data_IF_711421266332
#
_entry.id   IF_711421266332
#
_cell.length_a   1.000
_cell.length_b   1.000
_cell.length_c   1.000
_cell.angle_alpha   90.00
_cell.angle_beta   90.00
_cell.angle_gamma   90.00
#
_symmetry.space_group_name_H-M   'P 1'
#
loop_
_entity.id
_entity.type
_entity.pdbx_description
1 polymer ?
#
# COMPACT_ATOMS: atom_id res chain seq x y z
N UNK A 1 23.13 -27.20 23.82
CA UNK A 1 22.71 -26.66 22.55
C UNK A 1 21.42 -25.69 22.57
N UNK A 2 21.76 -24.16 22.90
CA UNK A 2 20.42 -23.19 22.75
C UNK A 2 20.65 -22.29 21.73
N UNK A 3 22.12 -22.31 20.97
CA UNK A 3 22.86 -21.52 20.50
C UNK A 3 22.84 -20.69 19.01
N UNK A 4 21.86 -21.81 18.47
CA UNK A 4 21.87 -22.04 16.86
C UNK A 4 20.16 -21.40 16.67
N UNK A 5 19.23 -21.55 17.50
CA UNK A 5 18.00 -21.19 17.23
C UNK A 5 17.63 -20.04 17.27
N UNK A 6 18.40 -18.80 18.13
CA UNK A 6 18.44 -17.51 18.55
C UNK A 6 18.92 -16.65 17.17
N UNK A 7 20.03 -17.11 16.45
CA UNK A 7 20.82 -16.55 15.72
C UNK A 7 20.00 -16.93 13.96
N UNK A 8 19.45 -18.11 13.78
CA UNK A 8 18.01 -18.49 12.89
C UNK A 8 16.90 -17.64 12.95
N UNK A 9 16.50 -17.21 14.07
CA UNK A 9 15.19 -16.82 14.61
C UNK A 9 15.83 -14.75 14.05
N UNK A 10 16.82 -14.80 14.11
CA UNK A 10 17.77 -13.13 14.36
C UNK A 10 17.63 -13.02 12.80
N UNK A 11 18.34 -14.14 11.62
CA UNK A 11 18.57 -14.43 10.47
C UNK A 11 17.19 -14.21 9.32
N UNK A 12 16.38 -14.85 10.13
CA UNK A 12 14.64 -14.61 9.56
C UNK A 12 14.29 -13.27 9.83
N UNK A 13 14.71 -12.73 10.91
CA UNK A 13 13.99 -11.52 11.07
C UNK A 13 14.87 -11.00 10.34
N UNK A 14 15.91 -10.85 9.56
CA UNK A 14 16.72 -9.42 8.78
C UNK A 14 16.38 -9.85 7.13
N UNK A 15 15.48 -9.72 6.94
CA UNK A 15 14.75 -10.37 5.60
C UNK A 15 14.25 -9.65 5.17
N UNK A 16 14.03 -7.98 4.80
CA UNK A 16 13.02 -7.05 3.90
C UNK A 16 12.21 -7.44 3.20
N UNK A 17 12.85 -8.51 1.93
CA UNK A 17 12.12 -8.86 1.01
C UNK A 17 12.91 -10.50 0.29
N UNK A 18 12.15 -10.85 -0.80
CA UNK A 18 12.53 -11.59 -1.59
C UNK A 18 12.50 -11.37 -3.22
N UNK A 19 13.51 -11.66 -3.41
CA UNK A 19 13.50 -11.45 -4.97
C UNK A 19 13.61 -12.42 -6.18
N UNK A 20 12.37 -12.86 -6.51
CA UNK A 20 12.26 -14.07 -7.41
C UNK A 20 12.69 -14.19 -8.68
N UNK A 21 13.75 -14.56 -9.19
CA UNK A 21 13.78 -14.56 -10.55
C UNK A 21 13.04 -15.86 -11.19
N UNK A 22 12.25 -16.01 -11.80
CA UNK A 22 11.93 -16.67 -13.02
C UNK A 22 12.26 -16.88 -14.20
N UNK A 23 13.25 -16.13 -15.20
CA UNK A 23 13.91 -16.51 -15.92
C UNK A 23 14.98 -15.53 -15.86
N UNK A 24 16.12 -16.09 -15.89
CA UNK A 24 17.84 -15.52 -15.67
C UNK A 24 18.68 -16.71 -15.73
N UNK A 25 19.98 -16.23 -15.28
CA UNK A 25 21.04 -17.10 -15.48
C UNK A 25 20.35 -18.20 -14.80
N UNK A 26 20.52 -17.62 -13.38
CA UNK A 26 19.96 -18.59 -12.08
C UNK A 26 18.52 -18.50 -11.93
N UNK A 27 17.66 -19.07 -12.29
CA UNK A 27 16.32 -19.06 -11.98
C UNK A 27 16.11 -19.35 -10.07
N UNK A 28 14.88 -18.75 -9.08
CA UNK A 28 15.27 -18.96 -8.03
C UNK A 28 14.98 -17.47 -6.88
N UNK A 29 14.98 -17.68 -5.78
CA UNK A 29 14.42 -16.96 -4.80
C UNK A 29 15.88 -16.10 -4.13
N UNK A 30 16.16 -14.86 -3.81
CA UNK A 30 17.21 -14.36 -3.92
C UNK A 30 16.79 -13.54 -2.84
N UNK A 31 17.71 -13.03 -1.71
CA UNK A 31 17.72 -12.66 -0.47
C UNK A 31 18.45 -11.40 -0.45
N UNK A 32 19.03 -10.48 -1.14
CA UNK A 32 19.73 -9.68 -1.59
C UNK A 32 19.16 -9.23 -3.30
N UNK A 33 19.22 -7.48 -3.41
CA UNK A 33 19.36 -7.24 -4.56
C UNK A 33 20.46 -7.38 -5.43
N UNK A 34 22.12 -7.59 -5.05
CA UNK A 34 22.58 -7.70 -6.17
C UNK A 34 22.99 -9.05 -6.12
N UNK A 35 22.44 -10.24 -5.57
CA UNK A 35 22.43 -11.34 -5.71
C UNK A 35 21.63 -11.80 -6.91
N UNK A 36 20.30 -11.55 -6.63
CA UNK A 36 19.18 -11.09 -7.77
C UNK A 36 19.69 -10.39 -9.24
N UNK A 37 20.36 -9.54 -9.25
CA UNK A 37 21.02 -8.79 -10.64
C UNK A 37 22.69 -9.37 -10.98
N UNK A 38 23.03 -9.77 -10.12
CA UNK A 38 23.65 -10.77 -11.36
C UNK A 38 23.06 -12.25 -11.91
N UNK A 39 21.61 -12.23 -11.65
CA UNK A 39 21.13 -13.50 -12.60
C UNK A 39 20.42 -12.85 -13.47
N UNK A 40 19.91 -11.50 -13.64
CA UNK A 40 18.98 -10.85 -14.47
C UNK A 40 19.70 -9.61 -15.38
N UNK A 41 20.95 -8.99 -14.86
CA UNK A 41 21.71 -8.03 -15.88
C UNK A 41 22.38 -8.44 -16.66
N UNK A 42 21.44 -7.67 -18.11
CA UNK A 42 22.24 -8.03 -19.45
C UNK A 42 21.54 -9.24 -19.82
N UNK A 43 20.84 -9.92 -19.55
CA UNK A 43 20.09 -11.58 -19.64
C UNK A 43 18.79 -11.09 -20.34
N UNK A 44 18.66 -11.55 -21.46
CA UNK A 44 17.70 -10.84 -22.58
C UNK A 44 16.20 -12.08 -22.25
N UNK A 45 15.25 -10.86 -21.60
CA UNK A 45 14.49 -11.98 -21.68
C UNK A 45 13.86 -12.29 -19.96
N UNK A 46 14.99 -11.58 -19.45
CA UNK A 46 14.86 -11.75 -17.99
C UNK A 46 13.51 -11.73 -17.38
N UNK A 47 12.99 -12.46 -16.39
CA UNK A 47 11.58 -12.05 -15.68
C UNK A 47 11.85 -12.46 -14.16
N UNK A 48 11.73 -11.20 -13.38
CA UNK A 48 12.00 -11.38 -11.99
C UNK A 48 10.75 -10.52 -11.00
N UNK A 49 11.19 -10.24 -10.24
CA UNK A 49 9.83 -9.50 -8.85
C UNK A 49 10.44 -9.61 -7.62
N UNK A 50 9.69 -8.50 -7.26
CA UNK A 50 10.17 -8.42 -5.77
C UNK A 50 9.14 -8.64 -4.81
N UNK A 51 9.12 -9.93 -3.40
CA UNK A 51 7.88 -9.95 -2.82
C UNK A 51 8.74 -9.68 -1.68
N UNK A 52 6.92 -9.57 -0.69
CA UNK A 52 7.45 -9.32 0.88
C UNK A 52 7.23 -10.58 1.74
N UNK A 53 6.47 -11.50 0.78
CA UNK A 53 6.71 -12.87 1.45
C UNK A 53 7.52 -14.04 0.48
N UNK A 54 8.09 -14.97 1.11
CA UNK A 54 9.00 -16.37 0.08
C UNK A 54 7.57 -17.26 -0.63
N UNK A 55 6.62 -17.25 0.18
CA UNK A 55 5.51 -17.85 -0.50
C UNK A 55 5.40 -17.60 -1.58
N UNK A 56 4.84 -15.99 -1.79
CA UNK A 56 4.72 -14.88 -3.39
C UNK A 56 5.62 -15.47 -3.87
N UNK A 57 6.99 -15.54 -3.61
CA UNK A 57 7.88 -15.10 -4.97
C UNK A 57 8.06 -16.58 -5.20
N UNK A 58 7.73 -17.64 -4.60
CA UNK A 58 7.62 -19.67 -4.78
C UNK A 58 6.74 -19.01 -5.61
N UNK A 59 5.50 -18.94 -5.92
CA UNK A 59 3.98 -18.62 -6.34
C UNK A 59 4.00 -18.35 -7.56
N UNK A 60 5.28 -17.30 -7.84
CA UNK A 60 5.45 -16.30 -9.06
C UNK A 60 6.32 -17.10 -10.23
N UNK A 61 7.70 -17.54 -9.25
CA UNK A 61 8.11 -18.72 -10.35
C UNK A 61 7.03 -19.70 -10.65
N UNK A 62 6.39 -20.29 -10.10
CA UNK A 62 5.78 -21.39 -10.88
C UNK A 62 4.63 -20.81 -11.39
N UNK A 63 4.03 -19.91 -11.64
CA UNK A 63 3.02 -19.45 -12.50
C UNK A 63 3.82 -18.81 -14.07
N UNK A 64 5.26 -18.52 -13.94
CA UNK A 64 5.92 -18.36 -14.70
C UNK A 64 5.97 -20.03 -15.18
N UNK A 65 6.61 -21.22 -14.94
CA UNK A 65 7.05 -21.81 -15.39
C UNK A 65 5.99 -22.51 -15.86
N UNK A 66 4.92 -22.60 -15.50
CA UNK A 66 3.33 -23.64 -16.29
C UNK A 66 3.08 -22.40 -17.85
N UNK A 67 3.64 -21.04 -17.41
CA UNK A 67 3.41 -20.16 -18.88
C UNK A 67 4.45 -20.39 -20.01
N UNK A 68 5.54 -20.88 -19.27
CA UNK A 68 6.72 -21.49 -20.58
C UNK A 68 5.96 -23.14 -20.64
N UNK A 69 5.64 -24.01 -20.26
CA UNK A 69 5.23 -25.02 -20.91
C UNK A 69 3.85 -25.11 -21.88
N UNK A 70 3.25 -23.84 -22.22
CA UNK A 70 2.06 -23.59 -22.48
C UNK A 70 2.31 -22.96 -23.96
N UNK A 71 3.80 -22.69 -24.21
CA UNK A 71 4.18 -22.49 -25.37
C UNK A 71 4.66 -23.14 -27.01
N UNK A 72 4.32 -24.28 -26.94
CA UNK A 72 5.18 -25.15 -27.58
C UNK A 72 3.72 -26.20 -28.41
N UNK A 73 2.24 -25.69 -27.72
CA UNK A 73 1.27 -26.85 -28.35
C UNK A 73 -0.33 -25.93 -28.22
N UNK A 74 0.53 -25.11 -28.86
CA UNK A 74 -1.49 -24.40 -29.71
C UNK A 74 -1.17 -23.30 -30.63
N UNK A 75 -0.41 -24.35 -31.58
CA UNK A 75 -1.31 -23.67 -33.21
C UNK A 75 -2.25 -24.96 -33.61
N UNK A 76 -3.50 -24.96 -34.26
CA UNK A 76 -4.01 -25.35 -34.55
C UNK A 76 -5.07 -26.05 -33.11
N UNK A 77 -6.66 -25.33 -33.21
CA UNK A 77 -7.32 -26.05 -33.30
C UNK A 77 -8.60 -25.21 -32.73
N UNK A 78 -9.36 -24.79 -33.71
CA UNK A 78 -10.57 -23.60 -33.90
C UNK A 78 -11.36 -24.49 -35.02
N UNK A 79 -12.36 -24.67 -34.87
CA UNK A 79 -13.48 -25.03 -35.76
C UNK A 79 -13.76 -26.67 -35.91
N UNK A 80 -14.45 -27.22 -35.44
CA UNK A 80 -15.56 -28.20 -35.50
C UNK A 80 -15.96 -29.00 -34.08
N UNK A 81 -16.91 -29.05 -33.67
CA UNK A 81 -18.41 -28.90 -34.57
C UNK A 81 -19.64 -28.53 -33.43
N UNK A 82 -20.96 -28.16 -34.00
CA UNK A 82 -21.40 -28.00 -33.27
C UNK A 82 -22.67 -29.04 -33.23
N UNK A 83 -23.83 -28.90 -32.25
CA UNK A 83 -24.92 -29.81 -32.17
C UNK A 83 -24.92 -30.76 -31.11
N UNK A 84 -25.55 -30.44 -29.95
CA UNK A 84 -26.21 -31.25 -29.62
C UNK A 84 -27.14 -30.18 -28.39
N UNK A 85 -28.78 -29.69 -28.78
CA UNK A 85 -29.39 -29.60 -27.71
C UNK A 85 -29.83 -30.70 -26.88
N UNK A 86 -30.52 -30.86 -25.75
CA UNK A 86 -32.10 -29.93 -25.15
C UNK A 86 -31.77 -30.15 -23.67
N UNK A 87 -32.44 -29.14 -22.92
CA UNK A 87 -33.19 -28.95 -22.13
C UNK A 87 -33.35 -29.85 -20.65
N UNK A 88 -33.30 -28.83 -19.34
CA UNK A 88 -34.18 -29.07 -18.42
C UNK A 88 -34.49 -28.24 -17.41
N UNK A 89 -35.18 -27.15 -17.67
CA UNK A 89 -35.48 -26.27 -16.42
C UNK A 89 -37.24 -26.95 -16.15
N UNK A 90 -36.86 -26.99 -14.54
CA UNK A 90 -38.59 -26.53 -13.99
C UNK A 90 -38.16 -26.13 -12.44
N UNK A 91 -38.95 -24.94 -11.86
CA UNK A 91 -39.17 -24.27 -10.86
C UNK A 91 -40.54 -24.44 -10.51
N UNK A 92 -40.75 -24.32 -9.42
CA UNK A 92 -41.84 -24.20 -8.75
C UNK A 92 -42.13 -24.09 -7.17
N UNK A 93 -42.67 -22.92 -6.44
CA UNK A 93 -43.44 -22.17 -5.74
C UNK A 93 -43.34 -22.22 -3.96
N UNK A 94 -43.56 -21.59 -3.28
CA UNK A 94 -43.85 -21.29 -2.14
C UNK A 94 -46.00 -21.44 -1.82
N UNK A 95 -45.79 -21.71 -0.57
CA UNK A 95 -47.68 -21.95 0.19
C UNK A 95 -47.46 -21.83 1.42
N UNK A 96 -47.93 -21.29 1.74
CA UNK A 96 -48.50 -20.72 3.63
C UNK A 96 -48.71 -21.54 4.19
N UNK A 97 -48.96 -21.08 5.22
CA UNK A 97 -49.71 -21.39 6.65
C UNK A 97 -50.11 -21.76 7.94
N UNK A 98 -49.90 -21.67 8.88
CA UNK A 98 -49.98 -21.89 10.79
C UNK A 98 -51.02 -22.70 10.94
N UNK A 99 -51.61 -22.98 12.41
CA UNK A 99 -50.67 -22.81 13.31
C UNK A 99 -50.57 -23.67 14.77
N UNK A 100 -50.33 -23.28 15.91
CA UNK A 100 -50.42 -23.32 16.75
C UNK A 100 -49.67 -25.32 17.74
N UNK A 101 -48.62 -25.40 18.53
CA UNK A 101 -49.25 -25.61 20.20
C UNK A 101 -48.11 -25.22 21.29
N UNK A 102 -48.47 -24.80 22.39
CA UNK A 102 -48.10 -24.33 23.58
C UNK A 102 -47.20 -25.77 24.15
N UNK A 103 -46.29 -25.33 25.05
CA UNK A 103 -46.13 -25.05 25.97
C UNK A 103 -44.74 -25.24 26.64
N UNK A 104 -44.02 -24.20 27.66
CA UNK A 104 -43.52 -24.50 29.27
C UNK A 104 -42.22 -25.20 29.12
N UNK A 105 -41.24 -24.08 29.20
CA UNK A 105 -40.77 -23.36 30.90
C UNK A 105 -40.07 -24.39 31.74
N UNK A 106 -38.82 -23.99 32.05
CA UNK A 106 -38.14 -24.09 33.32
C UNK A 106 -37.04 -23.44 33.76
N UNK A 107 -36.81 -23.21 34.53
CA UNK A 107 -35.83 -22.09 35.23
C UNK A 107 -34.49 -22.96 35.82
N UNK A 108 -33.55 -22.03 36.39
CA UNK A 108 -32.40 -22.58 37.46
C UNK A 108 -31.29 -22.10 37.44
N UNK A 109 -30.94 -20.59 37.85
CA UNK A 109 -30.30 -20.03 39.45
C UNK A 109 -29.18 -21.40 39.73
N UNK A 110 -27.88 -20.80 40.58
CA UNK A 110 -27.17 -20.20 40.90
C UNK A 110 -25.91 -20.61 41.32
N UNK A 111 -24.54 -19.84 41.43
CA UNK A 111 -23.55 -20.06 42.68
C UNK A 111 -22.09 -19.11 41.67
N UNK A 112 -22.56 -17.74 42.85
CA UNK A 112 -21.43 -17.29 42.93
C UNK A 112 -20.27 -17.77 44.02
N UNK A 113 -18.99 -17.86 43.19
CA UNK A 113 -17.79 -17.45 44.44
C UNK A 113 -16.83 -16.31 44.43
N UNK A 114 -16.15 -15.75 45.17
CA UNK A 114 -15.34 -14.34 44.92
C UNK A 114 -13.84 -14.92 45.55
N UNK A 115 -13.33 -14.07 44.91
CA UNK A 115 -11.96 -13.79 45.76
C UNK A 115 -10.67 -13.04 45.15
N UNK A 116 -10.67 -12.43 45.63
CA UNK A 116 -9.91 -11.06 45.58
C UNK A 116 -8.45 -11.69 44.93
N UNK A 117 -7.30 -10.74 43.98
CA UNK A 117 -6.25 -10.60 44.62
C UNK A 117 -5.78 -9.35 43.58
N UNK A 118 -4.69 -8.31 43.52
CA UNK A 118 -4.12 -7.35 43.07
C UNK A 118 -3.35 -7.11 42.56
N UNK A 119 -3.90 -6.36 41.16
CA UNK A 119 -2.79 -5.71 40.23
C UNK A 119 -3.26 -4.74 39.32
N UNK A 120 -2.86 -3.45 39.83
CA UNK A 120 -2.26 -2.46 38.45
C UNK A 120 -3.04 -2.48 37.69
N UNK A 121 -4.29 -1.23 36.96
CA UNK A 121 -4.64 -0.81 36.02
C UNK A 121 -3.17 -0.48 35.16
N UNK A 122 -3.52 -1.15 34.21
CA UNK A 122 -2.41 -0.72 32.74
C UNK A 122 -3.37 -1.14 32.21
N UNK A 123 -3.75 -0.08 31.18
CA UNK A 123 -4.83 -0.07 30.28
C UNK A 123 -4.42 -0.73 28.95
N UNK A 124 -3.83 -2.16 28.72
CA UNK A 124 -3.73 -2.43 27.53
C UNK A 124 -4.78 -2.31 26.21
N UNK A 125 -4.64 -1.54 25.59
CA UNK A 125 -4.87 -1.40 24.31
C UNK A 125 -4.97 -2.04 23.05
N UNK A 126 -5.59 -2.94 23.12
CA UNK A 126 -5.25 -4.19 22.38
C UNK A 126 -5.24 -3.67 20.82
N UNK A 127 -4.26 -3.47 20.38
CA UNK A 127 -3.97 -3.12 19.34
C UNK A 127 -3.96 -3.99 17.99
N UNK A 128 -4.89 -4.56 16.96
CA UNK A 128 -5.58 -4.48 16.55
C UNK A 128 -4.12 -4.62 15.60
N UNK A 129 -3.68 -5.76 14.60
CA UNK A 129 -2.47 -5.67 14.32
C UNK A 129 -2.60 -4.79 12.72
N UNK A 130 -1.55 -3.92 13.04
CA UNK A 130 -1.62 -3.05 11.92
C UNK A 130 -0.13 -3.12 11.34
N UNK A 131 -0.48 -3.94 10.41
CA UNK A 131 0.70 -4.39 9.43
C UNK A 131 1.39 -3.72 8.58
N UNK A 132 2.41 -2.50 9.49
CA UNK A 132 2.85 -1.64 8.82
C UNK A 132 4.29 -2.40 8.38
N UNK A 133 4.79 -1.71 6.81
CA UNK A 133 6.00 -1.88 6.92
C UNK A 133 7.03 -1.11 7.21
N UNK A 134 7.66 -1.79 8.12
CA UNK A 134 8.75 -1.16 8.75
C UNK A 134 10.37 -1.37 8.19
N UNK A 135 11.03 -0.03 7.34
CA UNK A 135 11.68 -0.07 7.02
C UNK A 135 13.75 -0.28 8.01
N UNK A 136 14.45 -0.25 7.83
CA UNK A 136 15.62 0.00 8.74
C UNK A 136 15.89 1.51 9.73
N UNK A 137 15.88 0.87 10.88
CA UNK A 137 15.83 2.12 12.05
C UNK A 137 14.17 2.52 12.29
N UNK A 138 13.12 1.62 11.94
CA UNK A 138 12.22 1.57 12.90
C UNK A 138 10.87 2.46 11.94
N UNK A 139 11.35 3.02 10.92
CA UNK A 139 10.32 4.17 10.20
C UNK A 139 9.74 3.28 9.68
N UNK A 140 8.15 3.44 9.64
CA UNK A 140 7.19 2.71 8.99
C UNK A 140 7.31 3.69 7.72
N UNK A 141 7.63 3.18 6.49
CA UNK A 141 7.27 3.46 5.39
C UNK A 141 5.84 3.61 4.50
N UNK A 142 5.91 4.98 3.95
CA UNK A 142 4.50 5.08 3.01
C UNK A 142 5.13 5.78 1.90
N UNK A 143 4.31 5.65 1.29
CA UNK A 143 4.36 5.87 -0.35
C UNK A 143 3.14 7.30 -0.62
N UNK A 144 3.31 7.48 -1.24
CA UNK A 144 2.47 8.46 -1.38
C UNK A 144 2.41 9.89 -3.23
N UNK A 145 1.40 9.83 -3.40
CA UNK A 145 2.05 10.32 -5.23
C UNK A 145 0.83 11.37 -5.47
N UNK A 146 0.93 12.39 -6.04
CA UNK A 146 -0.29 13.16 -6.63
C UNK A 146 -0.33 13.26 -8.35
N UNK A 147 -1.61 13.43 -8.76
CA UNK A 147 -1.70 12.72 -10.03
C UNK A 147 -3.26 13.91 -10.43
N UNK A 148 -2.46 14.65 -11.54
CA UNK A 148 -3.73 15.50 -12.07
C UNK A 148 -3.97 15.29 -13.59
N UNK A 149 -5.33 15.30 -13.94
CA UNK A 149 -5.58 14.98 -15.66
C UNK A 149 -5.83 16.51 -15.70
N UNK A 150 -5.27 16.99 -17.29
CA UNK A 150 -5.35 18.25 -17.68
C UNK A 150 -4.62 19.62 -16.82
N UNK A 151 -3.58 19.06 -16.26
CA UNK A 151 -2.72 20.02 -15.21
C UNK A 151 -2.53 21.76 -16.07
N UNK A 152 -2.98 22.42 -15.73
CA UNK A 152 -3.33 23.97 -16.01
C UNK A 152 -4.04 24.32 -16.92
N UNK A 153 -4.93 23.30 -17.29
CA UNK A 153 -6.17 23.49 -18.46
C UNK A 153 -7.63 23.75 -17.84
N UNK A 154 -8.45 24.16 -18.60
CA UNK A 154 -9.61 24.27 -17.97
C UNK A 154 -10.23 22.55 -17.54
N UNK A 155 -10.76 22.28 -16.61
CA UNK A 155 -11.62 20.79 -16.41
C UNK A 155 -10.27 19.93 -15.84
N UNK A 156 -9.21 21.04 -15.13
CA UNK A 156 -8.29 20.16 -14.31
C UNK A 156 -9.06 19.33 -13.51
N UNK A 157 -8.62 18.21 -12.85
CA UNK A 157 -9.20 17.26 -11.97
C UNK A 157 -7.65 16.68 -11.56
N UNK A 158 -7.24 16.72 -9.96
CA UNK A 158 -6.42 15.97 -9.43
C UNK A 158 -6.41 15.05 -7.85
N UNK A 159 -6.05 13.80 -8.10
CA UNK A 159 -6.19 13.07 -7.09
C UNK A 159 -4.96 12.88 -6.19
N UNK A 160 -4.96 12.64 -5.04
CA UNK A 160 -3.71 12.00 -3.84
C UNK A 160 -3.91 10.47 -3.69
N UNK A 161 -2.82 10.24 -3.77
CA UNK A 161 -2.43 8.65 -3.35
C UNK A 161 -1.82 8.32 -2.23
N UNK A 162 -2.11 7.52 -1.18
CA UNK A 162 -1.32 7.60 0.04
C UNK A 162 -1.39 6.00 -0.22
N UNK A 163 -0.06 5.39 -0.18
CA UNK A 163 -0.31 3.09 0.34
C UNK A 163 1.00 3.39 1.97
N UNK A 164 0.35 2.38 2.56
CA UNK A 164 1.09 1.73 3.49
C UNK A 164 1.38 0.89 3.42
N UNK A 165 0.95 -0.29 2.38
CA UNK A 165 0.99 -1.62 2.24
C UNK A 165 -0.11 -2.66 1.39
N UNK A 166 -0.32 -3.68 0.87
CA UNK A 166 -1.26 -4.22 -0.21
C UNK A 166 -2.33 -4.49 1.10
N UNK A 167 -3.75 -3.47 1.01
CA UNK A 167 -5.17 -3.76 1.33
C UNK A 167 -5.17 -2.88 2.78
N UNK A 168 -3.79 -2.14 2.91
CA UNK A 168 -3.98 -1.68 4.36
C UNK A 168 -4.63 -0.68 4.95
N UNK A 169 -5.70 -0.64 5.86
CA UNK A 169 -6.59 0.19 6.10
C UNK A 169 -6.66 1.57 6.32
N UNK A 170 -5.11 1.97 5.88
CA UNK A 170 -5.17 3.73 5.74
C UNK A 170 -4.48 4.09 4.71
N UNK A 171 -4.67 2.89 3.07
CA UNK A 171 -4.68 3.53 2.19
C UNK A 171 -5.60 4.64 1.38
N UNK A 172 -5.27 5.88 1.03
CA UNK A 172 -6.05 6.97 0.83
C UNK A 172 -6.18 7.02 -0.78
N UNK A 173 -7.31 7.24 -1.51
CA UNK A 173 -7.88 7.46 -2.95
C UNK A 173 -8.79 8.32 -2.80
N UNK A 174 -8.46 9.90 -3.11
CA UNK A 174 -9.53 11.16 -2.67
C UNK A 174 -9.26 12.28 -3.90
N UNK A 175 -10.16 12.65 -4.37
CA UNK A 175 -10.09 14.18 -4.89
C UNK A 175 -9.14 15.07 -4.22
N UNK A 176 -8.19 15.80 -4.85
CA UNK A 176 -7.60 16.87 -4.46
C UNK A 176 -8.67 18.05 -3.62
N UNK A 177 -8.50 18.58 -2.47
CA UNK A 177 -9.31 19.49 -2.24
C UNK A 177 -8.78 21.31 -2.60
N UNK A 178 -9.33 21.96 -3.56
CA UNK A 178 -9.12 23.54 -3.46
C UNK A 178 -8.67 23.67 -5.03
N UNK A 179 -7.84 23.76 -5.66
CA UNK A 179 -6.77 24.12 -7.02
C UNK A 179 -6.14 22.57 -7.33
N UNK A 180 -7.03 22.42 -8.39
CA UNK A 180 -6.59 20.89 -9.26
C UNK A 180 -5.73 21.40 -9.63
N UNK A 181 -4.23 20.89 -9.29
CA UNK A 181 -2.86 20.83 -9.83
C UNK A 181 -2.01 20.00 -9.47
N UNK A 182 -1.10 19.47 -10.12
CA UNK A 182 -0.10 17.89 -9.97
C UNK A 182 0.53 18.76 -8.21
N UNK A 183 1.27 19.74 -8.25
CA UNK A 183 1.80 20.24 -7.28
C UNK A 183 1.28 19.88 -5.89
N UNK A 184 -0.50 20.17 -5.85
CA UNK A 184 -1.64 20.42 -5.26
C UNK A 184 -1.48 19.22 -4.40
N UNK A 185 -1.65 17.93 -5.26
CA UNK A 185 -1.91 16.60 -4.94
C UNK A 185 -0.67 16.19 -4.15
N UNK A 186 0.49 16.50 -4.94
CA UNK A 186 1.77 16.26 -4.49
C UNK A 186 1.77 16.43 -2.80
N UNK A 187 1.45 17.41 -2.57
CA UNK A 187 1.60 17.91 -0.60
C UNK A 187 0.50 17.85 -0.16
N UNK A 188 -0.65 17.46 -1.00
CA UNK A 188 -1.98 16.77 0.01
C UNK A 188 -2.14 15.50 0.48
N UNK A 189 -0.81 14.52 0.15
CA UNK A 189 -0.68 13.11 -0.32
C UNK A 189 -0.08 13.12 1.04
N UNK A 190 1.12 13.90 1.30
CA UNK A 190 1.92 13.77 2.26
C UNK A 190 1.25 14.16 3.18
N UNK A 191 0.68 15.21 3.46
CA UNK A 191 -0.28 16.21 4.52
C UNK A 191 -1.39 14.88 4.96
N UNK A 192 -1.65 13.98 4.07
CA UNK A 192 -3.18 12.84 4.56
C UNK A 192 -2.06 12.18 5.11
N UNK A 193 -1.13 11.52 4.23
CA UNK A 193 -0.45 10.39 5.00
C UNK A 193 0.43 10.66 6.58
N UNK A 194 1.10 11.76 6.91
CA UNK A 194 1.17 12.48 8.19
C UNK A 194 -0.06 12.37 9.23
N UNK A 195 -1.00 13.22 8.78
CA UNK A 195 -2.31 12.88 9.77
C UNK A 195 -2.55 11.79 9.93
N UNK A 196 -2.02 10.81 9.18
CA UNK A 196 -3.26 9.39 9.10
C UNK A 196 -2.07 8.45 10.33
N UNK A 197 -0.54 8.78 10.07
CA UNK A 197 0.21 8.50 10.55
C UNK A 197 -0.18 8.38 12.43
N UNK A 198 -0.08 9.99 12.29
CA UNK A 198 -0.11 9.91 13.89
C UNK A 198 -1.61 10.03 14.55
N UNK A 199 -2.50 9.95 13.57
CA UNK A 199 -3.51 9.01 14.71
C UNK A 199 -3.54 7.47 14.37
N UNK A 200 -2.66 6.68 14.16
CA UNK A 200 -2.09 5.75 14.26
C UNK A 200 -1.28 5.43 15.47
N UNK A 201 -0.59 6.48 15.91
CA UNK A 201 0.36 6.28 16.58
C UNK A 201 1.64 6.54 16.23
N UNK A 202 1.85 6.48 14.99
CA UNK A 202 3.06 6.53 13.98
C UNK A 202 3.98 8.04 14.56
N UNK A 203 5.34 7.52 15.19
CA UNK A 203 6.01 9.16 15.54
C UNK A 203 7.25 8.79 14.61
N UNK A 204 7.61 7.95 13.69
CA UNK A 204 8.74 7.23 12.91
C UNK A 204 8.43 6.91 11.46
N UNK A 205 8.16 8.26 10.43
CA UNK A 205 8.07 8.24 9.11
C UNK A 205 8.83 8.41 8.27
N UNK A 206 8.87 7.14 6.79
CA UNK A 206 9.74 7.06 5.75
C UNK A 206 8.93 7.76 4.77
N UNK A 207 9.12 8.48 3.69
CA UNK A 207 8.22 9.26 2.97
C UNK A 207 8.73 8.91 1.83
N UNK A 208 8.16 8.19 0.85
CA UNK A 208 8.47 7.60 -0.33
C UNK A 208 7.73 8.33 -1.63
N UNK A 209 8.37 9.34 -2.20
CA UNK A 209 7.79 10.22 -3.14
C UNK A 209 8.94 10.47 -4.59
N UNK A 210 7.75 10.48 -5.48
CA UNK A 210 8.79 10.72 -7.02
C UNK A 210 9.05 12.40 -7.49
N UNK A 211 7.92 13.25 -6.07
CA UNK A 211 8.21 14.35 -6.65
C UNK A 211 9.09 15.25 -6.07
N UNK A 212 9.96 15.77 -7.18
CA UNK A 212 11.16 16.47 -7.13
C UNK A 212 10.75 18.04 -6.74
N UNK A 213 9.34 18.21 -7.09
CA UNK A 213 9.06 19.73 -6.89
C UNK A 213 8.40 19.54 -5.06
N UNK A 214 8.28 18.81 -4.20
CA UNK A 214 8.16 18.42 -3.21
C UNK A 214 9.07 18.32 -2.20
N UNK A 215 10.43 17.63 -2.82
CA UNK A 215 11.30 17.28 -2.35
C UNK A 215 12.83 18.84 -2.42
N UNK A 216 12.26 19.01 -3.50
CA UNK A 216 12.62 20.46 -3.12
C UNK A 216 12.21 21.86 -2.66
N UNK A 217 10.75 21.89 -2.46
CA UNK A 217 10.27 22.45 -1.44
C UNK A 217 10.47 22.17 0.33
N UNK A 218 10.91 21.07 0.53
CA UNK A 218 11.20 20.89 1.80
C UNK A 218 12.67 21.24 2.31
N UNK A 219 14.03 20.60 1.16
CA UNK A 219 15.15 20.65 1.45
C UNK A 219 15.81 22.27 1.06
N UNK A 220 14.85 22.88 0.64
CA UNK A 220 15.66 24.18 -0.16
C UNK A 220 14.82 25.05 -0.45
N UNK A 221 13.67 24.77 -0.80
CA UNK A 221 13.14 26.70 -0.71
C UNK A 221 12.10 27.07 0.39
N UNK A 222 11.20 26.56 0.96
CA UNK A 222 10.47 26.77 2.11
C UNK A 222 11.46 27.42 3.10
N UNK A 223 12.61 26.74 3.53
CA UNK A 223 13.76 27.36 4.74
C UNK A 223 14.04 28.87 3.97
N UNK A 224 14.43 29.04 2.53
CA UNK A 224 14.54 30.20 1.63
C UNK A 224 13.18 30.75 2.18
N UNK A 225 12.12 30.68 1.67
CA UNK A 225 10.75 31.28 1.55
C UNK A 225 10.34 31.96 3.38
N UNK A 226 10.51 30.79 4.28
CA UNK A 226 10.24 31.88 5.42
C UNK A 226 11.07 32.84 5.90
N UNK A 227 12.57 32.88 5.47
CA UNK A 227 12.96 33.89 5.67
C UNK A 227 12.99 34.77 4.86
N UNK A 228 12.27 34.95 3.58
CA UNK A 228 12.11 36.07 2.87
C UNK A 228 10.73 36.60 2.81
N UNK A 229 10.08 36.32 3.83
CA UNK A 229 8.51 36.62 3.56
C UNK A 229 7.30 35.87 2.37
N UNK A 230 7.53 34.69 2.02
CA UNK A 230 7.12 33.29 1.14
C UNK A 230 6.90 33.98 -0.18
N UNK A 231 8.70 34.60 -0.57
CA UNK A 231 8.58 35.36 -1.99
C UNK A 231 9.69 34.45 -3.17
N UNK A 232 8.86 34.39 -4.42
CA UNK A 232 10.16 33.40 -5.31
C UNK A 232 10.86 34.31 -5.33
N UNK A 233 12.05 33.83 -6.32
CA UNK A 233 13.12 34.17 -6.85
C UNK A 233 12.66 35.35 -7.83
N UNK A 234 11.70 36.03 -8.31
CA UNK A 234 11.18 37.03 -8.98
C UNK A 234 10.39 37.44 -8.09
N UNK A 235 10.49 37.90 -7.03
CA UNK A 235 9.57 38.78 -5.89
C UNK A 235 7.91 38.33 -6.07
N UNK A 236 7.28 37.37 -6.66
CA UNK A 236 6.29 36.86 -6.60
C UNK A 236 5.80 36.03 -5.52
N UNK A 237 4.78 36.59 -4.58
CA UNK A 237 4.17 35.13 -3.77
C UNK A 237 4.45 34.00 -4.02
N UNK A 238 4.76 32.82 -3.49
CA UNK A 238 4.72 31.94 -3.29
C UNK A 238 3.39 31.18 -3.36
N UNK A 239 3.20 30.20 -4.35
CA UNK A 239 1.16 29.99 -4.75
C UNK A 239 0.96 28.72 -3.69
N UNK A 240 1.93 28.10 -3.19
CA UNK A 240 1.20 26.85 -2.92
C UNK A 240 1.52 27.20 -1.20
N UNK A 241 1.90 28.19 -0.89
CA UNK A 241 2.17 28.44 0.88
C UNK A 241 1.62 27.97 2.00
N UNK A 242 -0.19 28.52 1.81
CA UNK A 242 -1.02 27.93 2.71
C UNK A 242 -0.42 26.68 2.95
N UNK A 243 -0.45 25.17 1.93
CA UNK A 243 -0.47 24.12 1.82
C UNK A 243 0.53 23.63 2.39
N UNK A 244 2.02 23.71 1.88
CA UNK A 244 3.03 23.57 2.56
C UNK A 244 3.14 23.90 4.12
N UNK A 245 2.49 25.14 4.31
CA UNK A 245 2.52 24.98 6.06
C UNK A 245 1.75 24.37 6.70
N UNK A 246 0.55 23.73 6.17
CA UNK A 246 -0.31 23.17 6.65
C UNK A 246 0.22 21.58 6.43
N UNK A 247 0.62 21.26 5.55
CA UNK A 247 1.77 20.00 5.29
C UNK A 247 2.92 20.14 6.18
N UNK A 248 3.46 21.12 6.30
CA UNK A 248 4.66 21.23 7.82
C UNK A 248 3.82 21.03 8.94
N UNK A 249 2.31 21.65 9.24
CA UNK A 249 2.09 21.42 10.47
C UNK A 249 1.59 19.61 10.98
N UNK A 250 1.31 19.21 9.92
CA UNK A 250 0.77 18.24 9.89
C UNK A 250 2.18 16.76 10.06
N UNK A 251 3.28 17.10 9.85
CA UNK A 251 4.68 16.49 9.99
C UNK A 251 5.33 17.05 11.32
N UNK A 252 4.31 17.74 12.09
CA UNK A 252 4.81 18.54 13.60
C UNK A 252 4.68 17.06 14.23
N UNK A 253 5.79 16.38 14.92
CA UNK A 253 6.04 16.04 15.87
C UNK A 253 6.32 14.53 15.41
N UNK A 254 6.44 14.15 14.08
CA UNK A 254 7.09 13.01 13.77
C UNK A 254 8.10 13.24 13.01
N UNK A 255 9.18 12.31 13.47
CA UNK A 255 10.45 12.06 13.03
C UNK A 255 10.63 11.61 11.44
N UNK A 256 10.67 12.59 10.39
CA UNK A 256 10.51 11.89 8.66
C UNK A 256 11.21 12.12 8.26
N UNK A 257 11.30 11.03 7.53
CA UNK A 257 12.68 10.57 6.38
C UNK A 257 12.11 10.49 4.99
N UNK A 258 13.04 11.66 4.51
CA UNK A 258 12.60 11.31 2.77
C UNK A 258 13.34 10.60 2.06
N UNK A 259 12.41 9.79 1.19
CA UNK A 259 13.21 9.29 0.22
C UNK A 259 12.75 9.43 -1.29
N UNK A 260 13.11 10.14 -2.13
CA UNK A 260 13.20 10.32 -3.77
C UNK A 260 12.91 9.20 -4.18
N UNK A 261 11.85 8.76 -4.98
CA UNK A 261 11.89 7.53 -5.45
C UNK A 261 12.02 7.91 -7.32
N UNK A 262 12.29 7.19 -8.17
CA UNK A 262 11.68 7.25 -9.69
C UNK A 262 10.64 7.39 -9.90
N UNK A 263 9.72 8.13 -10.94
CA UNK A 263 8.55 7.73 -11.11
C UNK A 263 8.76 6.89 -12.37
N UNK A 264 7.93 5.47 -12.04
CA UNK A 264 7.32 5.16 -13.30
C UNK A 264 8.48 4.19 -14.05
N UNK A 265 9.37 3.18 -12.73
CA UNK A 265 10.87 2.31 -13.60
C UNK A 265 10.58 1.15 -12.46
N UNK A 266 9.30 0.96 -11.36
CA UNK A 266 8.82 -0.58 -11.23
C UNK A 266 9.02 -0.69 -9.73
N UNK A 267 9.01 0.65 -9.22
CA UNK A 267 9.09 0.80 -7.49
C UNK A 267 7.36 -0.10 -7.36
N UNK A 268 7.19 -0.75 -7.01
CA UNK A 268 6.06 -1.14 -6.81
C UNK A 268 5.07 0.04 -5.24
N UNK A 269 5.37 0.11 -4.47
CA UNK A 269 4.75 1.11 -3.44
C UNK A 269 4.29 2.45 -4.22
N UNK A 270 5.58 3.12 -5.31
CA UNK A 270 5.01 4.23 -6.06
C UNK A 270 4.12 3.98 -6.71
N UNK A 271 4.13 3.17 -7.92
CA UNK A 271 3.21 2.45 -8.85
C UNK A 271 1.63 2.38 -8.02
N UNK A 272 1.74 1.75 -6.63
CA UNK A 272 0.48 1.75 -6.27
C UNK A 272 -0.23 3.27 -5.67
N UNK A 273 0.68 4.10 -5.15
CA UNK A 273 0.29 5.70 -4.59
C UNK A 273 -0.08 6.48 -5.78
N UNK A 274 0.26 6.11 -7.59
CA UNK A 274 -0.06 6.50 -8.15
C UNK A 274 -1.26 6.21 -8.76
N UNK A 275 -1.35 4.45 -8.92
CA UNK A 275 -2.74 4.03 -8.73
C UNK A 275 -3.70 4.76 -7.95
N UNK A 276 -3.37 4.83 -6.99
CA UNK A 276 -4.52 5.39 -5.93
C UNK A 276 -4.84 6.83 -6.18
N UNK A 277 -3.57 7.69 -6.46
CA UNK A 277 -3.95 9.15 -6.88
C UNK A 277 -4.65 9.29 -8.61
N UNK A 278 -4.67 8.06 -9.16
CA UNK A 278 -5.45 8.31 -10.75
C UNK A 278 -6.76 7.82 -9.97
N UNK A 279 -7.04 6.82 -9.34
CA UNK A 279 -8.37 7.13 -8.71
C UNK A 279 -9.11 7.95 -8.05
N UNK A 280 -7.81 8.62 -6.95
CA UNK A 280 -8.73 9.99 -6.43
C UNK A 280 -9.37 10.85 -7.33
N UNK A 281 -8.72 10.74 -8.42
CA UNK A 281 -9.52 11.48 -10.02
C UNK A 281 -10.43 11.37 -10.55
N UNK A 282 -11.25 10.19 -10.43
CA UNK A 282 -12.57 9.29 -10.69
C UNK A 282 -13.49 10.19 -9.75
N UNK A 283 -13.07 10.09 -8.43
CA UNK A 283 -13.87 10.24 -7.02
C UNK A 283 -14.00 12.09 -6.97
N UNK A 284 -14.27 12.70 -8.34
CA UNK A 284 -15.05 14.17 -8.21
C UNK A 284 -16.52 13.81 -8.67
N UNK A 285 -17.30 13.85 -7.73
CA UNK A 285 -19.03 13.95 -7.73
C UNK A 285 -19.13 15.55 -8.32
#
# INVERSE_FOLDING_TARGET
MRSNIFNVINYILKMPFYYAVAKGRNPGIYLSWPECQEQVNKFTGSIYKKFSSKLEAEHFIKQCSDSSNVSSSKLIEEKKFGSILDKQKINIQKRSLSPESKRKRSKSKIRKLESAEISSKESHYTTQEKNFTIGNEDYVDVYTDGACSSNGRRGAQAGIGVWFGDNHPLNVSKPVVGRATNNMAEIQAVTVAARQAKKAGIMKLKINTDSKFLINCITNWMPKWKRNGWKTATDKPVINKTELLEMEAALKSIDVKWNHVNGHVGIYGNEMADKLARQGITNYK
#
